data_IF_539480807643
#
_entry.id   IF_539480807643
#
_cell.length_a   1.000
_cell.length_b   1.000
_cell.length_c   1.000
_cell.angle_alpha   90.00
_cell.angle_beta   90.00
_cell.angle_gamma   90.00
#
_symmetry.space_group_name_H-M   'P 1'
#
loop_
_entity.id
_entity.type
_entity.pdbx_description
1 polymer ?
#
# COMPACT_ATOMS: atom_id res chain seq x y z
N UNK A 1 6.49 14.44 -1.82
CA UNK A 1 6.55 13.02 -1.33
C UNK A 1 7.59 11.82 -0.90
N UNK A 2 9.08 12.26 -1.77
CA UNK A 2 10.22 11.52 -1.39
C UNK A 2 10.75 10.92 0.15
N UNK A 3 10.57 11.53 0.88
CA UNK A 3 11.24 11.35 2.28
C UNK A 3 10.01 10.76 3.47
N UNK A 4 9.01 10.62 3.26
CA UNK A 4 7.88 10.18 4.26
C UNK A 4 7.30 8.52 3.52
N UNK A 5 7.56 7.83 4.56
CA UNK A 5 7.49 6.68 4.33
C UNK A 5 6.06 5.72 4.38
N UNK A 6 5.17 5.55 3.53
CA UNK A 6 3.75 4.87 3.74
C UNK A 6 3.50 3.99 4.25
N UNK A 7 2.45 3.38 4.99
CA UNK A 7 2.45 1.81 5.40
C UNK A 7 1.33 1.53 4.43
N UNK A 8 1.99 -0.06 4.07
CA UNK A 8 1.51 -0.91 2.97
C UNK A 8 0.82 -1.65 3.76
N UNK A 9 0.36 -2.84 2.91
CA UNK A 9 0.31 -3.86 3.17
C UNK A 9 -1.09 -4.69 1.92
N UNK A 10 -1.10 -5.96 1.67
CA UNK A 10 -0.99 -6.78 0.95
C UNK A 10 -3.04 -7.07 1.46
N UNK A 11 -3.76 -6.61 0.69
CA UNK A 11 -5.31 -6.87 0.91
C UNK A 11 -5.72 -8.07 1.47
N UNK A 12 -5.03 -9.20 0.69
CA UNK A 12 -5.51 -10.66 1.10
C UNK A 12 -5.11 -10.85 2.44
N UNK A 13 -4.36 -10.13 2.99
CA UNK A 13 -3.79 -10.21 4.48
C UNK A 13 -4.53 -9.76 5.22
N UNK A 14 -5.93 -8.45 4.91
CA UNK A 14 -6.72 -7.97 5.93
C UNK A 14 -7.40 -9.08 6.32
N UNK A 15 -7.85 -9.82 5.52
CA UNK A 15 -8.67 -10.69 5.60
C UNK A 15 -8.86 -11.74 6.65
N UNK A 16 -7.19 -12.06 6.01
CA UNK A 16 -6.50 -12.87 7.60
C UNK A 16 -6.22 -12.01 8.77
N UNK A 17 -6.27 -11.29 9.19
CA UNK A 17 -5.83 -10.09 10.02
C UNK A 17 -7.43 -10.55 10.65
N UNK A 18 -8.54 -10.05 9.81
CA UNK A 18 -10.00 -10.16 10.74
C UNK A 18 -10.13 -11.53 11.42
N UNK A 19 -9.72 -12.65 10.29
CA UNK A 19 -10.35 -13.72 11.16
C UNK A 19 -9.86 -13.91 12.27
N UNK A 20 -8.58 -13.86 12.34
CA UNK A 20 -7.41 -13.85 13.72
C UNK A 20 -8.64 -13.35 14.66
N UNK A 21 -8.43 -11.92 14.48
CA UNK A 21 -9.14 -10.76 15.43
C UNK A 21 -10.70 -12.10 15.88
N UNK A 22 -11.26 -12.55 15.42
CA UNK A 22 -12.92 -13.39 15.55
C UNK A 22 -12.28 -14.27 16.23
N UNK A 23 -11.12 -14.94 15.63
CA UNK A 23 -10.78 -16.19 17.00
C UNK A 23 -10.22 -15.63 18.14
N UNK A 24 -9.98 -14.43 18.16
CA UNK A 24 -9.24 -13.85 19.50
C UNK A 24 -9.72 -13.06 20.39
N UNK A 25 -10.90 -12.45 20.50
CA UNK A 25 -12.07 -11.71 20.76
C UNK A 25 -11.80 -10.36 21.63
N UNK A 26 -11.26 -11.50 22.86
CA UNK A 26 -10.67 -11.15 24.05
C UNK A 26 -9.61 -9.90 24.28
N UNK A 27 -8.61 -10.45 23.68
CA UNK A 27 -7.45 -9.06 22.61
C UNK A 27 -7.51 -7.63 22.20
N UNK A 28 -8.80 -7.95 21.67
CA UNK A 28 -9.33 -7.14 20.67
C UNK A 28 -10.46 -5.99 20.60
N UNK A 29 -11.51 -6.57 21.45
CA UNK A 29 -12.85 -6.08 21.91
C UNK A 29 -12.49 -4.85 22.23
N UNK A 30 -13.48 -3.98 21.69
CA UNK A 30 -13.44 -2.31 22.00
C UNK A 30 -12.64 -2.03 21.98
N UNK A 31 -11.37 -2.48 20.84
CA UNK A 31 -10.04 -1.73 20.46
C UNK A 31 -9.91 -1.23 18.70
N UNK A 32 -9.50 -0.08 18.52
CA UNK A 32 -9.72 0.73 16.72
C UNK A 32 -8.15 -0.30 16.69
N UNK A 33 -8.09 -1.39 15.97
CA UNK A 33 -7.24 -2.18 15.34
C UNK A 33 -6.50 -1.61 13.84
N UNK A 34 -5.11 -0.53 14.11
CA UNK A 34 -4.57 -0.09 12.53
C UNK A 34 -3.77 -1.78 12.45
N UNK A 35 -3.56 -1.57 10.92
CA UNK A 35 -3.24 -2.12 10.17
C UNK A 35 -1.97 -2.04 9.40
N UNK A 36 -0.82 -2.47 9.12
CA UNK A 36 -0.05 -2.51 8.06
C UNK A 36 1.11 -3.37 8.10
N UNK A 37 1.41 -4.06 7.17
CA UNK A 37 2.27 -5.17 6.47
C UNK A 37 4.35 -4.46 6.70
N UNK A 38 4.44 -3.82 5.85
CA UNK A 38 5.66 -2.79 5.67
C UNK A 38 5.54 -1.15 5.70
N UNK A 39 6.15 -0.91 5.86
CA UNK A 39 6.41 0.94 5.80
C UNK A 39 8.00 0.71 4.73
N UNK A 40 7.70 2.05 3.84
CA UNK A 40 8.70 2.03 2.61
C UNK A 40 8.16 3.49 1.96
N UNK A 41 9.43 4.26 1.33
CA UNK A 41 9.04 5.41 0.75
C UNK A 41 8.30 5.06 -0.67
N UNK A 42 7.80 6.14 -1.57
CA UNK A 42 7.52 5.73 -3.52
C UNK A 42 8.52 5.45 -3.72
N UNK A 43 9.79 5.82 -3.43
CA UNK A 43 11.19 5.78 -3.62
C UNK A 43 11.59 3.85 -3.87
N UNK A 44 11.62 3.75 -2.83
CA UNK A 44 12.11 2.36 -2.75
C UNK A 44 11.09 1.10 -3.30
N UNK A 45 9.52 1.40 -3.02
CA UNK A 45 8.89 0.69 -4.16
C UNK A 45 9.43 0.90 -5.53
N UNK A 46 9.35 1.78 -6.12
CA UNK A 46 10.11 1.67 -7.51
C UNK A 46 11.36 1.00 -7.65
N UNK A 47 12.42 1.28 -6.82
CA UNK A 47 13.64 0.53 -6.69
C UNK A 47 13.18 -0.81 -6.73
N UNK A 48 12.31 -1.64 -5.74
CA UNK A 48 11.95 -3.08 -5.52
C UNK A 48 11.36 -3.84 -6.90
N UNK A 49 9.90 -2.33 -7.75
CA UNK A 49 9.70 -2.89 -8.60
C UNK A 49 10.62 -3.48 -9.81
N UNK A 50 11.83 -1.74 -10.34
CA UNK A 50 12.51 -2.51 -10.76
C UNK A 50 13.96 -3.47 -11.09
N UNK A 51 13.70 -4.48 -9.69
CA UNK A 51 14.37 -5.57 -9.94
C UNK A 51 13.54 -6.47 -10.08
N UNK A 52 12.48 -6.76 -9.98
CA UNK A 52 11.41 -7.51 -10.62
C UNK A 52 11.09 -7.64 -12.17
N UNK A 53 11.37 -5.59 -12.82
CA UNK A 53 10.96 -5.75 -14.38
C UNK A 53 12.22 -5.14 -14.93
N UNK A 54 13.03 -6.31 -15.57
CA UNK A 54 14.23 -5.93 -16.07
C UNK A 54 14.64 -5.54 -17.66
N UNK A 55 13.02 -5.46 -18.49
CA UNK A 55 12.84 -4.94 -19.26
C UNK A 55 12.42 -3.45 -19.60
N UNK A 56 12.32 -2.69 -18.37
CA UNK A 56 12.08 -1.61 -18.58
C UNK A 56 12.46 -0.15 -17.34
N UNK A 57 12.36 0.97 -16.76
CA UNK A 57 13.00 1.73 -15.91
C UNK A 57 11.21 2.26 -15.43
N UNK A 58 11.53 1.99 -14.59
CA UNK A 58 10.18 2.19 -13.50
C UNK A 58 10.82 3.59 -12.35
N UNK A 59 10.25 4.76 -12.66
CA UNK A 59 10.55 5.79 -12.02
C UNK A 59 9.92 6.66 -10.93
N UNK A 60 10.35 7.00 -9.67
CA UNK A 60 9.41 8.10 -9.30
C UNK A 60 9.63 9.31 -9.46
N UNK A 61 8.04 9.88 -9.99
CA UNK A 61 7.69 11.01 -10.19
C UNK A 61 7.35 12.06 -8.85
N UNK A 62 7.86 12.72 -8.83
CA UNK A 62 7.37 13.56 -7.56
C UNK A 62 6.10 14.26 -7.70
N UNK A 63 5.07 14.02 -7.53
CA UNK A 63 3.97 15.03 -7.52
C UNK A 63 3.45 15.30 -6.02
N UNK A 64 3.48 16.50 -5.82
CA UNK A 64 3.11 17.14 -4.82
C UNK A 64 1.06 17.11 -4.11
N UNK A 65 0.28 17.50 -2.93
CA UNK A 65 -0.83 16.82 -2.85
C UNK A 65 -1.63 17.87 -3.74
N UNK A 66 -0.48 19.33 -3.60
CA UNK A 66 -1.72 20.59 -5.03
C UNK A 66 -1.93 19.60 -6.42
N UNK A 67 -0.51 19.37 -7.08
CA UNK A 67 -0.80 19.28 -8.43
C UNK A 67 -1.34 17.59 -8.33
N UNK A 68 -1.45 16.82 -7.51
CA UNK A 68 -2.74 15.41 -7.78
C UNK A 68 -3.62 16.16 -7.56
N UNK A 69 -4.40 16.78 -6.80
CA UNK A 69 -5.48 17.71 -6.62
C UNK A 69 -6.14 18.68 -7.63
N UNK A 70 -5.04 18.61 -8.64
CA UNK A 70 -5.41 19.14 -10.35
C UNK A 70 -6.14 18.17 -11.40
N UNK A 71 -5.93 16.82 -10.91
CA UNK A 71 -6.28 15.79 -11.99
C UNK A 71 -7.31 15.93 -12.20
N UNK A 72 -7.64 15.62 -13.43
CA UNK A 72 -9.76 15.70 -13.80
C UNK A 72 -9.91 14.29 -13.75
N UNK A 73 -10.11 13.79 -12.31
CA UNK A 73 -10.82 12.55 -11.97
C UNK A 73 -11.35 13.03 -10.56
N UNK A 74 -12.64 11.87 -10.83
CA UNK A 74 -13.37 11.95 -9.34
C UNK A 74 -12.82 11.48 -8.48
N UNK A 75 -12.53 12.48 -7.12
CA UNK A 75 -11.42 11.79 -5.93
C UNK A 75 -10.42 12.49 -5.72
N UNK A 76 -9.87 13.13 -7.26
CA UNK A 76 -8.50 13.43 -7.03
C UNK A 76 -8.15 14.48 -5.99
N UNK A 77 -9.04 15.32 -5.72
CA UNK A 77 -9.12 16.19 -4.41
C UNK A 77 -9.16 15.71 -2.93
N UNK A 78 -9.86 14.08 -2.96
CA UNK A 78 -9.77 13.40 -1.56
C UNK A 78 -8.63 12.18 -1.39
N UNK A 79 -7.92 11.81 -2.60
CA UNK A 79 -6.39 11.06 -2.59
C UNK A 79 -5.61 12.06 -2.18
N UNK A 80 -5.39 13.57 -2.76
CA UNK A 80 -4.76 14.25 -2.26
C UNK A 80 -4.99 14.91 -0.78
N UNK A 81 -5.58 15.25 -0.24
CA UNK A 81 -6.01 14.59 0.80
C UNK A 81 -5.57 13.89 2.34
N UNK A 82 -5.84 12.42 1.84
CA UNK A 82 -5.43 11.62 2.34
C UNK A 82 -3.60 11.50 2.13
N UNK A 83 -2.91 11.62 1.34
CA UNK A 83 -1.19 12.01 1.34
C UNK A 83 -1.07 13.19 1.81
N UNK A 84 -1.85 14.26 1.88
CA UNK A 84 -1.48 15.38 2.93
C UNK A 84 -1.64 14.76 4.37
N UNK A 85 -2.50 14.14 4.75
CA UNK A 85 -2.63 13.40 6.03
C UNK A 85 -1.72 12.37 6.47
N UNK A 86 -1.33 11.47 5.33
CA UNK A 86 -0.06 10.24 5.64
C UNK A 86 1.09 11.06 6.05
N UNK A 87 1.54 12.26 5.20
CA UNK A 87 2.82 13.18 5.54
C UNK A 87 3.01 13.36 6.99
N UNK A 88 2.29 13.25 7.86
CA UNK A 88 1.59 13.82 8.75
C UNK A 88 1.29 13.05 10.21
N UNK A 89 0.56 11.71 9.42
CA UNK A 89 0.41 10.84 10.28
C UNK A 89 1.87 9.82 10.93
N UNK A 90 1.25 9.59 12.39
CA UNK A 90 2.10 8.77 13.06
C UNK A 90 2.34 6.87 12.53
N UNK A 91 3.36 6.63 12.30
CA UNK A 91 3.55 5.28 11.54
C UNK A 91 3.01 4.32 12.27
N UNK A 92 1.85 3.25 11.71
CA UNK A 92 1.41 2.21 12.28
C UNK A 92 2.79 1.35 12.58
N UNK A 93 2.55 0.24 13.93
CA UNK A 93 2.62 -0.34 14.67
C UNK A 93 2.42 -2.20 13.26
N UNK A 94 3.90 -2.14 12.22
CA UNK A 94 3.60 -3.44 11.24
C UNK A 94 3.87 -4.79 11.92
N UNK A 95 4.71 -4.54 13.93
CA UNK A 95 4.57 -5.91 14.61
C UNK A 95 3.74 -6.48 15.42
N UNK A 96 2.82 -5.15 15.41
CA UNK A 96 0.87 -5.25 15.99
C UNK A 96 0.62 -6.46 15.10
N UNK A 97 0.70 -5.76 13.34
CA UNK A 97 -0.03 -6.73 12.25
C UNK A 97 0.19 -8.39 12.59
N UNK A 98 1.54 -8.26 13.03
CA UNK A 98 2.63 -9.59 12.82
C UNK A 98 2.20 -10.71 13.75
N UNK A 99 1.82 -10.30 15.16
CA UNK A 99 1.29 -10.90 15.95
C UNK A 99 0.07 -11.38 16.31
N UNK A 100 -1.36 -10.58 14.69
CA UNK A 100 -2.22 -11.73 14.62
C UNK A 100 -2.40 -11.85 13.59
N UNK A 101 -1.66 -11.76 12.51
CA UNK A 101 -1.23 -12.89 11.64
C UNK A 101 0.68 -12.64 11.09
N UNK A 102 1.04 -13.44 11.24
CA UNK A 102 2.44 -14.08 11.26
C UNK A 102 2.96 -13.90 10.08
N UNK A 103 2.44 -14.50 9.23
CA UNK A 103 2.85 -14.42 7.33
C UNK A 103 2.23 -13.32 6.68
N UNK A 104 1.98 -12.00 7.42
CA UNK A 104 1.97 -10.82 6.21
C UNK A 104 3.50 -11.12 5.24
N UNK A 105 2.40 -10.81 3.74
CA UNK A 105 3.15 -10.50 2.62
C UNK A 105 3.86 -9.64 2.86
N UNK A 106 5.27 -9.60 2.17
CA UNK A 106 6.25 -8.14 2.04
C UNK A 106 5.62 -7.74 0.76
N UNK A 107 6.33 -6.80 0.46
CA UNK A 107 5.83 -5.85 -1.18
C UNK A 107 6.38 -6.84 -2.12
N UNK A 108 7.94 -7.05 -2.14
CA UNK A 108 8.70 -8.20 -3.07
C UNK A 108 7.95 -9.24 -3.44
N UNK A 109 7.40 -10.15 -2.37
CA UNK A 109 6.41 -10.90 -2.45
C UNK A 109 4.99 -10.66 -3.21
N UNK A 110 4.44 -10.13 -2.95
CA UNK A 110 3.37 -9.39 -3.59
C UNK A 110 3.54 -9.14 -4.97
N UNK A 111 4.50 -8.28 -5.04
CA UNK A 111 4.98 -7.95 -6.87
C UNK A 111 5.24 -8.76 -7.80
N UNK A 112 5.82 -10.21 -6.46
CA UNK A 112 6.03 -10.92 -8.03
C UNK A 112 5.03 -11.53 -8.28
N UNK A 113 4.27 -12.02 -7.23
CA UNK A 113 2.81 -13.29 -7.07
C UNK A 113 2.03 -12.51 -8.29
N UNK A 114 1.93 -10.73 -8.13
CA UNK A 114 1.46 -9.70 -9.48
C UNK A 114 1.78 -9.74 -10.78
N UNK A 115 3.11 -9.80 -10.94
CA UNK A 115 3.90 -9.32 -11.63
C UNK A 115 2.98 -9.37 -13.25
N UNK A 116 2.38 -10.54 -13.20
CA UNK A 116 1.53 -10.23 -14.58
C UNK A 116 0.35 -9.09 -15.03
N UNK A 117 -0.33 -9.13 -13.77
CA UNK A 117 -1.21 -8.02 -13.52
C UNK A 117 -0.72 -6.32 -13.60
N UNK A 118 0.65 -6.29 -12.62
CA UNK A 118 1.63 -5.37 -13.32
C UNK A 118 1.62 -4.67 -14.18
N UNK A 119 2.11 -5.56 -15.22
CA UNK A 119 2.09 -5.07 -16.83
C UNK A 119 0.64 -5.33 -17.72
N UNK A 120 0.22 -5.35 -17.44
CA UNK A 120 -1.16 -5.44 -17.92
C UNK A 120 -1.85 -4.31 -17.54
N UNK A 121 -1.83 -3.86 -16.68
CA UNK A 121 -2.12 -2.56 -15.66
C UNK A 121 -1.25 -1.50 -16.65
N UNK A 122 0.32 -1.53 -16.97
CA UNK A 122 1.51 -0.72 -17.41
C UNK A 122 0.84 -0.78 -18.79
N UNK A 123 0.26 -1.51 -19.47
CA UNK A 123 0.07 -1.52 -21.11
C UNK A 123 -1.25 -0.78 -20.98
N UNK A 124 -2.12 -0.54 -19.52
CA UNK A 124 -3.28 -0.09 -20.19
C UNK A 124 -4.39 -0.83 -21.01
N UNK A 125 -3.93 -2.39 -20.33
CA UNK A 125 -5.01 -3.43 -20.73
C UNK A 125 -6.17 -3.80 -19.64
N UNK A 126 -5.76 -3.11 -18.77
CA UNK A 126 -6.74 -2.97 -17.79
C UNK A 126 -7.65 -1.94 -17.78
N UNK A 127 -8.70 -1.87 -18.52
CA UNK A 127 -9.91 -1.00 -18.29
C UNK A 127 -10.87 -1.85 -17.77
N UNK A 128 -10.85 -1.76 -16.58
CA UNK A 128 -12.35 -2.22 -15.67
C UNK A 128 -12.63 -0.70 -15.17
N UNK A 129 -13.73 -0.62 -16.26
CA UNK A 129 -14.81 0.57 -15.72
C UNK A 129 -15.41 -0.14 -14.57
N UNK A 130 -15.62 0.60 -13.51
CA UNK A 130 -16.75 0.28 -12.74
C UNK A 130 -17.78 1.45 -12.31
#
# INVERSE_FOLDING_TARGET
>A
MESVPLDIMALQDIAHCVVNIFLRPKNHMFRAVSLAGERMTVQHMADHLNKLFDDRTITYVKITPPDFASFDFQGSQDVAAMFTFLQKAAPRDTRATRRIFHSVTIFDKWAAENKDKLLAAMRGDDVTPT
#
